data_IF_512355949544
#
_entry.id   IF_512355949544
#
_cell.length_a   1.000
_cell.length_b   1.000
_cell.length_c   1.000
_cell.angle_alpha   90.00
_cell.angle_beta   90.00
_cell.angle_gamma   90.00
#
_symmetry.space_group_name_H-M   'P 1'
#
loop_
_entity.id
_entity.type
_entity.pdbx_description
1 polymer ?
#
# COMPACT_ATOMS: atom_id res chain seq x y z
N UNK A 1 -19.12 32.56 -47.98
CA UNK A 1 -18.53 31.64 -46.80
C UNK A 1 -18.01 30.36 -47.40
N UNK A 2 -16.93 29.89 -47.16
CA UNK A 2 -15.95 28.61 -47.64
C UNK A 2 -16.57 27.85 -46.50
N UNK A 3 -17.52 26.77 -46.50
CA UNK A 3 -17.98 25.81 -45.83
C UNK A 3 -16.74 24.76 -45.24
N UNK A 4 -15.78 24.70 -46.48
CA UNK A 4 -14.37 24.04 -46.39
C UNK A 4 -13.23 24.33 -45.42
N UNK A 5 -13.72 25.81 -45.47
CA UNK A 5 -12.43 26.47 -44.91
C UNK A 5 -12.79 26.42 -43.15
N UNK A 6 -14.07 26.46 -42.75
CA UNK A 6 -14.40 26.26 -41.21
C UNK A 6 -14.72 24.98 -40.98
N UNK A 7 -14.80 23.78 -41.83
CA UNK A 7 -14.44 22.19 -41.16
C UNK A 7 -12.98 22.16 -40.97
N UNK A 8 -12.32 22.67 -41.99
CA UNK A 8 -10.87 22.88 -41.75
C UNK A 8 -10.13 23.51 -40.57
N UNK A 9 -11.11 24.62 -39.92
CA UNK A 9 -10.70 25.33 -38.61
C UNK A 9 -11.57 24.28 -37.26
N UNK A 10 -12.34 24.12 -37.73
CA UNK A 10 -12.76 23.01 -36.85
C UNK A 10 -12.09 21.90 -35.95
N UNK A 11 -11.64 21.12 -37.51
CA UNK A 11 -10.64 19.96 -36.76
C UNK A 11 -9.20 20.30 -36.35
N UNK A 12 -8.77 21.37 -36.91
CA UNK A 12 -7.44 21.85 -36.41
C UNK A 12 -8.01 22.11 -34.66
N UNK A 13 -8.85 22.44 -34.16
CA UNK A 13 -9.28 23.39 -32.80
C UNK A 13 -9.59 21.81 -32.04
N UNK A 14 -10.38 20.86 -32.85
CA UNK A 14 -10.55 19.43 -32.27
C UNK A 14 -9.08 18.89 -31.82
N UNK A 15 -8.37 18.60 -32.47
CA UNK A 15 -7.03 18.06 -32.44
C UNK A 15 -6.05 18.87 -31.93
N UNK A 16 -6.42 20.20 -31.47
CA UNK A 16 -5.84 21.11 -30.38
C UNK A 16 -6.46 20.35 -28.81
N UNK A 17 -7.65 20.59 -29.04
CA UNK A 17 -8.16 20.04 -27.54
C UNK A 17 -7.98 18.51 -27.13
N UNK A 18 -7.68 17.67 -28.36
CA UNK A 18 -7.61 16.06 -28.39
C UNK A 18 -6.00 16.36 -27.54
N UNK A 19 -5.27 16.76 -27.97
CA UNK A 19 -3.24 17.14 -27.70
C UNK A 19 -3.54 17.52 -26.28
N UNK A 20 -4.24 18.76 -25.92
CA UNK A 20 -3.99 19.31 -24.59
C UNK A 20 -4.77 18.29 -23.68
N UNK A 21 -5.90 17.47 -23.90
CA UNK A 21 -6.48 16.56 -23.16
C UNK A 21 -5.68 15.29 -22.40
N UNK A 22 -4.55 14.84 -24.06
CA UNK A 22 -4.12 14.04 -23.61
C UNK A 22 -2.56 14.27 -22.71
N UNK A 23 -2.30 15.89 -22.67
CA UNK A 23 -1.20 16.37 -21.71
C UNK A 23 -1.41 16.47 -20.57
N UNK A 24 -2.80 16.55 -19.99
CA UNK A 24 -3.10 16.82 -18.80
C UNK A 24 -3.55 15.62 -18.23
N UNK A 25 -3.97 14.33 -19.08
CA UNK A 25 -4.06 13.17 -18.47
C UNK A 25 -3.05 12.90 -18.11
N UNK A 26 -3.14 12.44 -16.24
CA UNK A 26 -2.30 11.28 -15.51
C UNK A 26 -1.85 10.57 -15.89
N UNK A 27 -0.83 9.35 -15.89
CA UNK A 27 -0.33 8.40 -16.02
C UNK A 27 -1.45 7.60 -15.22
N UNK A 28 -1.48 7.00 -16.07
CA UNK A 28 -2.92 5.47 -15.40
C UNK A 28 -2.31 4.23 -14.27
N UNK A 29 -2.66 4.43 -13.40
CA UNK A 29 -2.28 3.60 -12.06
C UNK A 29 -2.31 2.60 -12.62
N UNK A 30 -1.24 1.52 -12.45
CA UNK A 30 -1.56 0.05 -12.59
C UNK A 30 -2.38 -0.36 -11.75
N UNK A 31 -3.76 -1.49 -12.19
CA UNK A 31 -4.50 -2.28 -11.47
C UNK A 31 -4.85 -3.45 -11.74
N UNK A 32 -4.67 -4.57 -11.18
CA UNK A 32 -4.87 -5.93 -11.04
C UNK A 32 -5.27 -6.04 -12.61
N UNK A 33 -5.78 -7.33 -13.38
CA UNK A 33 -6.07 -7.63 -14.20
C UNK A 33 -6.97 -8.70 -13.81
N UNK A 34 -7.12 -9.19 -13.01
CA UNK A 34 -7.52 -10.49 -12.18
C UNK A 34 -7.72 -10.75 -10.71
N UNK A 35 -8.71 -10.70 -10.60
CA UNK A 35 -9.04 -11.55 -8.94
C UNK A 35 -8.43 -12.65 -8.60
N UNK A 36 -7.79 -13.03 -7.16
CA UNK A 36 -7.12 -13.53 -6.70
C UNK A 36 -7.67 -15.18 -6.85
N UNK A 37 -6.63 -15.86 -7.83
CA UNK A 37 -6.97 -17.23 -8.26
C UNK A 37 -6.99 -18.11 -7.40
N UNK A 38 -5.71 -18.30 -6.71
CA UNK A 38 -5.49 -19.01 -5.53
C UNK A 38 -5.41 -18.87 -3.64
N UNK A 39 -6.07 -20.04 -3.27
CA UNK A 39 -6.26 -20.14 -1.61
C UNK A 39 -4.84 -19.46 -1.44
N UNK A 40 -3.87 -19.38 -1.66
CA UNK A 40 -2.48 -18.97 -1.13
C UNK A 40 -2.51 -17.54 -0.82
N UNK A 41 -2.95 -17.08 -2.03
CA UNK A 41 -2.87 -15.30 -2.63
C UNK A 41 -4.45 -14.85 -1.31
N UNK A 42 -5.34 -15.33 -1.66
CA UNK A 42 -6.84 -14.93 -0.85
C UNK A 42 -6.09 -14.91 1.31
N UNK A 43 -5.44 -16.02 1.14
CA UNK A 43 -5.10 -15.95 2.72
C UNK A 43 -3.93 -15.13 2.75
N UNK A 44 -3.18 -14.46 2.32
CA UNK A 44 -2.25 -13.48 2.34
C UNK A 44 -2.80 -11.64 2.28
N UNK A 45 -4.04 -11.62 1.16
CA UNK A 45 -4.61 -11.09 1.46
C UNK A 45 -5.37 -10.56 2.84
N UNK A 46 -5.77 -11.91 3.07
CA UNK A 46 -6.82 -11.75 4.62
C UNK A 46 -5.72 -11.41 5.72
N UNK A 47 -4.74 -12.10 5.62
CA UNK A 47 -3.42 -11.72 6.83
C UNK A 47 -2.87 -10.32 6.88
N UNK A 48 -2.88 -9.86 5.52
CA UNK A 48 -2.24 -8.41 5.62
C UNK A 48 -4.04 -7.62 5.92
N UNK A 49 -4.68 -7.79 5.56
CA UNK A 49 -5.82 -6.88 5.95
C UNK A 49 -6.14 -7.12 7.70
N UNK A 50 -5.99 -8.11 8.40
CA UNK A 50 -6.37 -8.71 9.80
C UNK A 50 -5.12 -7.69 10.49
N UNK A 51 -4.08 -7.56 9.72
CA UNK A 51 -2.39 -6.93 10.79
C UNK A 51 -3.06 -5.76 10.57
N UNK A 52 -3.48 -4.83 9.14
CA UNK A 52 -3.64 -3.45 9.11
C UNK A 52 -4.65 -3.36 10.50
N UNK A 53 -5.50 -4.11 10.71
CA UNK A 53 -7.03 -3.92 11.60
C UNK A 53 -6.37 -3.93 12.93
N UNK A 54 -5.69 -4.77 13.34
CA UNK A 54 -5.04 -4.92 14.51
C UNK A 54 -4.38 -3.40 14.57
N UNK A 55 -3.68 -3.30 14.05
CA UNK A 55 -2.97 -1.68 14.12
C UNK A 55 -3.70 -0.48 14.71
N UNK A 56 -4.87 -0.56 13.73
CA UNK A 56 -5.35 0.51 13.94
C UNK A 56 -6.56 0.41 15.20
N UNK A 57 -6.66 -0.52 15.41
CA UNK A 57 -7.15 -0.88 16.63
C UNK A 57 -6.37 -0.49 18.30
N UNK A 58 -5.34 -1.08 17.70
CA UNK A 58 -4.54 -1.22 19.01
C UNK A 58 -2.99 -0.14 19.11
N UNK A 59 -2.71 0.30 18.04
CA UNK A 59 -1.93 1.45 17.55
C UNK A 59 -1.95 2.62 17.16
N UNK A 60 -2.88 2.94 17.35
CA UNK A 60 -3.97 4.08 16.79
C UNK A 60 -3.15 5.46 17.35
N UNK A 61 -2.53 5.80 17.77
CA UNK A 61 -1.86 6.48 19.13
C UNK A 61 -0.29 6.73 18.87
N UNK A 62 -0.04 5.67 17.13
CA UNK A 62 1.51 6.19 16.93
C UNK A 62 1.51 6.40 15.59
N UNK A 63 2.02 6.85 15.05
CA UNK A 63 2.40 7.23 13.16
C UNK A 63 3.82 7.26 13.09
N UNK A 64 4.33 6.48 11.85
CA UNK A 64 5.11 6.30 11.54
C UNK A 64 5.78 7.93 11.30
N UNK A 65 6.76 8.34 11.37
CA UNK A 65 7.38 9.75 10.64
C UNK A 65 8.45 9.74 9.86
N UNK A 66 8.35 9.36 8.93
CA UNK A 66 9.57 9.16 8.12
C UNK A 66 10.77 9.91 7.67
N UNK A 67 10.82 11.04 7.97
CA UNK A 67 11.28 12.59 7.68
C UNK A 67 12.38 11.90 9.48
N UNK A 68 11.60 11.73 10.57
CA UNK A 68 12.88 11.42 11.58
C UNK A 68 13.46 9.88 11.56
N UNK A 69 14.25 10.50 11.06
CA UNK A 69 15.76 9.03 11.13
C UNK A 69 16.07 8.46 12.51
N UNK A 70 15.56 8.75 13.58
CA UNK A 70 15.86 8.49 14.85
C UNK A 70 14.53 7.81 15.41
N UNK A 71 13.48 7.72 14.71
CA UNK A 71 12.12 6.95 15.15
C UNK A 71 12.65 5.57 14.61
N UNK A 72 12.35 4.56 15.78
CA UNK A 72 12.32 2.79 15.30
C UNK A 72 11.04 2.92 14.44
N UNK A 73 10.89 2.24 13.35
CA UNK A 73 9.46 1.52 13.09
C UNK A 73 9.64 0.57 13.14
N UNK A 74 8.69 -0.46 13.83
CA UNK A 74 8.73 -1.93 13.73
C UNK A 74 8.01 -2.68 13.16
N UNK A 75 7.95 -3.75 12.59
CA UNK A 75 7.33 -4.63 11.80
C UNK A 75 7.39 -5.73 12.59
N UNK A 76 6.62 -6.91 11.96
CA UNK A 76 6.47 -8.54 12.58
C UNK A 76 6.11 -9.41 11.29
N UNK A 77 7.19 -10.29 11.74
CA UNK A 77 7.15 -11.71 10.67
C UNK A 77 7.39 -13.04 10.86
N UNK A 78 7.22 -13.88 10.58
CA UNK A 78 7.01 -15.62 10.76
C UNK A 78 8.74 -15.96 10.25
N UNK A 79 9.16 -15.88 11.43
CA UNK A 79 11.05 -16.81 11.12
C UNK A 79 10.94 -18.11 11.18
N UNK A 80 11.46 -18.81 10.16
CA UNK A 80 11.41 -20.22 9.79
C UNK A 80 12.75 -20.99 10.74
N UNK A 81 13.39 -19.65 11.16
CA UNK A 81 14.83 -19.90 11.91
C UNK A 81 14.04 -20.23 13.39
N UNK A 82 13.25 -19.76 13.70
CA UNK A 82 13.01 -19.63 15.38
C UNK A 82 11.59 -20.68 15.66
N UNK A 83 10.91 -20.68 14.50
CA UNK A 83 10.09 -21.13 14.18
C UNK A 83 8.63 -20.61 15.11
N UNK A 84 8.54 -19.21 14.61
CA UNK A 84 7.70 -18.20 15.50
C UNK A 84 7.61 -17.07 14.99
N UNK A 85 6.57 -16.27 15.47
CA UNK A 85 6.60 -14.71 15.24
C UNK A 85 7.96 -13.55 15.47
N UNK A 86 8.55 -12.80 15.16
CA UNK A 86 9.37 -11.99 15.62
C UNK A 86 8.88 -10.72 15.02
N UNK A 87 9.87 -9.55 15.75
CA UNK A 87 9.18 -8.24 15.63
C UNK A 87 11.24 -7.39 14.87
N UNK A 88 11.05 -6.61 14.35
CA UNK A 88 12.37 -5.97 14.00
C UNK A 88 11.92 -4.86 13.27
N UNK A 89 12.97 -3.28 13.36
CA UNK A 89 13.01 -2.20 13.21
C UNK A 89 13.37 -1.75 11.56
N UNK A 90 13.14 -0.29 11.44
CA UNK A 90 13.67 0.07 10.30
C UNK A 90 13.67 1.68 10.74
N UNK A 91 14.86 2.54 10.29
CA UNK A 91 14.60 4.21 10.65
C UNK A 91 13.66 5.17 9.89
N UNK A 92 14.52 4.84 8.28
CA UNK A 92 13.95 5.91 6.85
C UNK A 92 14.11 5.11 5.85
N UNK A 93 13.75 3.49 6.14
CA UNK A 93 13.71 2.53 4.56
C UNK A 93 12.28 1.79 4.59
N UNK A 94 11.76 1.70 3.71
CA UNK A 94 10.30 1.27 4.05
C UNK A 94 10.48 -0.11 3.14
N UNK A 95 9.60 -0.95 3.19
CA UNK A 95 9.85 -2.31 2.63
C UNK A 95 8.18 -2.48 2.21
N UNK A 96 7.89 -2.23 0.60
CA UNK A 96 6.57 -2.74 0.30
C UNK A 96 5.45 -3.58 0.79
N UNK A 97 4.58 -3.23 1.18
CA UNK A 97 3.43 -4.27 1.62
C UNK A 97 3.45 -3.82 3.28
N UNK A 98 4.83 -3.99 3.50
CA UNK A 98 4.75 -4.18 5.53
C UNK A 98 3.87 -2.64 6.15
N UNK A 99 2.92 -3.76 7.21
CA UNK A 99 2.40 -2.36 8.26
C UNK A 99 3.60 -2.06 9.55
N UNK A 100 3.89 -1.17 9.75
CA UNK A 100 4.64 -0.56 10.48
C UNK A 100 3.83 -0.02 12.02
N UNK A 101 4.67 -0.03 12.92
CA UNK A 101 3.98 0.50 14.25
C UNK A 101 4.73 0.79 15.47
N UNK A 102 4.20 1.24 16.46
CA UNK A 102 4.95 0.88 17.92
C UNK A 102 5.72 -0.28 18.32
N UNK A 103 6.81 0.08 19.28
CA UNK A 103 7.54 -1.29 19.65
C UNK A 103 6.61 -1.57 20.47
N UNK A 104 5.93 -0.66 21.51
CA UNK A 104 4.65 -1.48 22.24
C UNK A 104 3.93 -1.89 21.77
N UNK A 105 3.30 -1.71 20.09
CA UNK A 105 2.09 -2.18 19.43
C UNK A 105 2.92 -3.94 18.89
N UNK A 106 4.03 -3.77 18.32
CA UNK A 106 4.35 -4.80 17.83
C UNK A 106 4.85 -6.16 18.91
N UNK A 107 5.54 -5.69 20.11
CA UNK A 107 5.75 -6.90 21.40
C UNK A 107 4.38 -7.39 21.43
N UNK A 108 3.49 -5.95 22.22
CA UNK A 108 2.04 -7.08 22.69
C UNK A 108 2.04 -7.64 20.93
N UNK A 109 1.84 -7.78 19.83
CA UNK A 109 1.16 -8.32 19.28
C UNK A 109 1.96 -9.98 18.42
N UNK A 110 3.37 -9.59 18.64
CA UNK A 110 4.35 -11.16 18.72
C UNK A 110 3.69 -12.22 19.82
N UNK A 111 3.71 -11.38 21.14
CA UNK A 111 3.20 -12.55 22.45
C UNK A 111 2.01 -13.02 21.68
N UNK A 112 0.72 -12.44 21.01
CA UNK A 112 -0.25 -12.68 21.20
C UNK A 112 -0.31 -13.97 19.67
N UNK A 113 0.39 -13.24 18.75
CA UNK A 113 0.67 -14.63 17.64
C UNK A 113 1.55 -15.90 17.78
N UNK A 114 2.16 -15.96 18.64
CA UNK A 114 3.21 -16.80 19.45
C UNK A 114 2.01 -17.68 20.20
N UNK A 115 1.24 -16.89 21.35
CA UNK A 115 0.38 -17.84 21.67
C UNK A 115 -0.86 -18.16 21.36
N UNK A 116 -1.09 -17.72 20.01
CA UNK A 116 -1.80 -18.45 19.52
C UNK A 116 -4.00 -17.36 19.64
N UNK A 117 -3.75 -15.99 20.39
CA UNK A 117 -4.68 -15.25 20.51
C UNK A 117 -4.92 -14.94 19.39
N UNK A 118 -3.65 -14.04 18.42
CA UNK A 118 -4.50 -13.77 17.22
C UNK A 118 -4.13 -14.78 15.71
N UNK A 119 -4.48 -14.72 15.29
CA UNK A 119 -4.08 -15.51 14.11
C UNK A 119 -4.62 -14.43 12.79
N UNK A 120 -3.43 -14.50 11.87
CA UNK A 120 -2.91 -13.89 10.52
C UNK A 120 -3.70 -14.24 9.41
#
# INVERSE_FOLDING_TARGET
>A
MDINAEISDMKVALASLEAKAKAQEKPKQWEPKCEPCSPSEMTARRSHGRLLAYVREYGSDWEAGWEDKQQKKYYVYYSYHTLGWCMHHVYNSTIGGTVYMSQKCALRLVKKLNSGEVVL
#
